data_IF_592921541598
#
_entry.id   IF_592921541598
#
_cell.length_a   1.000
_cell.length_b   1.000
_cell.length_c   1.000
_cell.angle_alpha   90.00
_cell.angle_beta   90.00
_cell.angle_gamma   90.00
#
_symmetry.space_group_name_H-M   'P 1'
#
loop_
_entity.id
_entity.type
_entity.pdbx_description
1 polymer ?
#
# COMPACT_ATOMS: atom_id res chain seq x y z
N UNK A 1 -4.35 -10.51 -3.70
CA UNK A 1 -4.82 -9.97 -2.53
C UNK A 1 -4.50 -8.57 -2.51
N UNK A 2 -5.62 -7.84 -1.56
CA UNK A 2 -5.19 -6.41 -1.77
C UNK A 2 -4.97 -5.87 -0.21
N UNK A 3 -4.48 -4.98 0.55
CA UNK A 3 -3.99 -4.43 1.00
C UNK A 3 -3.82 -2.79 1.16
N UNK A 4 -4.95 -2.15 1.35
CA UNK A 4 -4.21 -0.44 0.48
C UNK A 4 -3.48 0.09 2.16
N UNK A 5 -3.53 -0.07 3.30
CA UNK A 5 -3.10 0.48 4.11
C UNK A 5 -2.29 -0.85 4.89
N UNK A 6 -1.50 -1.32 3.61
CA UNK A 6 -0.65 -2.57 4.06
C UNK A 6 -0.95 -3.40 5.32
N UNK A 7 -0.62 -3.89 6.56
CA UNK A 7 -0.96 -4.60 7.47
C UNK A 7 -1.35 -3.87 8.37
N UNK A 8 -1.89 -2.15 8.52
CA UNK A 8 -2.50 -1.23 9.33
C UNK A 8 -3.83 -1.45 9.19
N UNK A 9 -4.68 -2.17 7.93
CA UNK A 9 -5.98 -2.56 7.73
C UNK A 9 -6.51 -3.50 7.05
N UNK A 10 -7.79 -3.34 7.01
CA UNK A 10 -8.59 -4.33 6.17
C UNK A 10 -7.86 -5.25 4.75
N UNK A 11 -7.95 -6.56 4.75
CA UNK A 11 -7.00 -7.36 3.66
C UNK A 11 -8.22 -7.75 2.89
N UNK A 12 -7.86 -7.88 1.23
CA UNK A 12 -9.24 -7.69 0.55
C UNK A 12 -8.90 -8.87 -0.45
N UNK A 13 -9.73 -10.22 -0.64
CA UNK A 13 -9.75 -10.95 -2.11
C UNK A 13 -9.94 -10.11 -2.82
N UNK A 14 -9.49 -9.83 -4.05
CA UNK A 14 -9.96 -9.07 -5.51
C UNK A 14 -10.14 -10.43 -6.46
N UNK A 15 -11.28 -9.98 -7.03
CA UNK A 15 -11.60 -10.93 -8.38
C UNK A 15 -11.59 -10.11 -9.56
N UNK A 16 -11.66 -10.58 -10.91
CA UNK A 16 -11.55 -9.86 -12.06
C UNK A 16 -12.58 -8.85 -12.37
N UNK A 17 -13.41 -8.49 -11.70
CA UNK A 17 -14.67 -7.72 -11.65
C UNK A 17 -13.30 -6.47 -10.79
N UNK A 18 -13.14 -6.59 -9.93
CA UNK A 18 -12.11 -5.43 -9.14
C UNK A 18 -11.32 -5.17 -10.46
N UNK A 19 -10.60 -5.87 -11.22
CA UNK A 19 -9.62 -5.34 -12.20
C UNK A 19 -10.75 -4.28 -13.66
N UNK A 20 -11.64 -5.42 -13.81
CA UNK A 20 -13.04 -4.41 -14.87
C UNK A 20 -12.99 -2.72 -14.11
N UNK A 21 -13.10 -2.80 -12.88
CA UNK A 21 -13.58 -1.39 -12.30
C UNK A 21 -12.33 -0.43 -12.35
N UNK A 22 -10.90 -0.68 -12.31
CA UNK A 22 -9.70 -0.13 -13.00
C UNK A 22 -9.63 0.37 -14.32
N UNK A 23 -10.06 -0.55 -15.29
CA UNK A 23 -10.27 0.23 -16.61
C UNK A 23 -10.60 1.56 -16.49
N UNK A 24 -11.91 1.96 -15.84
CA UNK A 24 -12.48 3.03 -15.92
C UNK A 24 -11.64 4.25 -15.36
N UNK A 25 -11.05 3.81 -13.94
CA UNK A 25 -9.83 4.70 -13.29
C UNK A 25 -8.88 3.61 -12.68
N UNK A 26 -7.44 3.92 -12.91
CA UNK A 26 -6.54 2.79 -12.51
C UNK A 26 -6.12 3.32 -11.03
N UNK A 27 -7.01 2.95 -10.03
CA UNK A 27 -6.70 3.44 -8.80
C UNK A 27 -7.41 2.12 -8.02
N UNK A 28 -6.31 1.44 -6.88
CA UNK A 28 -6.94 0.48 -6.66
C UNK A 28 -8.14 0.68 -4.86
N UNK A 29 -8.02 2.12 -4.55
CA UNK A 29 -8.37 2.67 -3.57
C UNK A 29 -10.18 3.10 -4.42
N UNK A 30 -10.55 3.58 -5.57
CA UNK A 30 -11.56 3.91 -6.23
C UNK A 30 -12.31 2.48 -6.58
N UNK A 31 -11.77 1.65 -6.93
CA UNK A 31 -12.39 0.30 -7.75
C UNK A 31 -12.73 -0.28 -5.66
N UNK A 32 -11.80 -0.48 -4.93
CA UNK A 32 -12.28 -0.75 -4.01
C UNK A 32 -13.46 -0.26 -3.24
N UNK A 33 -13.71 1.53 -2.90
CA UNK A 33 -14.88 2.10 -2.52
C UNK A 33 -16.18 1.77 -3.43
N UNK A 34 -15.59 1.74 -4.89
CA UNK A 34 -16.97 1.77 -5.75
C UNK A 34 -17.47 0.24 -5.50
N UNK A 35 -16.83 -0.72 -5.28
CA UNK A 35 -17.36 -2.08 -4.58
C UNK A 35 -18.01 -2.01 -3.50
N UNK A 36 -17.19 -1.55 -2.50
CA UNK A 36 -18.22 -1.42 -1.11
C UNK A 36 -19.10 -0.80 -1.12
N UNK A 37 -19.67 0.68 -2.06
CA UNK A 37 -20.37 1.41 -2.10
C UNK A 37 -21.59 0.31 -2.77
N UNK A 38 -21.56 0.08 -3.54
CA UNK A 38 -22.40 -1.02 -4.58
C UNK A 38 -22.92 -2.40 -3.68
N UNK A 39 -21.81 -3.02 -2.50
CA UNK A 39 -22.63 -3.46 -1.37
C UNK A 39 -23.45 -2.93 -0.54
N UNK A 40 -23.17 -0.98 0.32
CA UNK A 40 -23.77 -0.60 0.96
C UNK A 40 -24.96 -0.63 0.66
N UNK A 41 -25.46 -0.60 -0.72
CA UNK A 41 -26.75 -0.06 -1.74
C UNK A 41 -27.47 -1.68 -1.38
N UNK A 42 -26.56 -2.26 -1.55
CA UNK A 42 -27.72 -3.96 -0.70
C UNK A 42 -27.82 -4.23 0.55
N UNK A 43 -27.63 -3.12 1.38
CA UNK A 43 -27.46 -3.58 3.13
C UNK A 43 -26.34 -3.91 3.42
N UNK A 44 -25.28 -4.39 2.65
CA UNK A 44 -24.20 -4.66 3.04
C UNK A 44 -23.83 -4.08 4.38
N UNK A 45 -22.45 -4.76 5.29
CA UNK A 45 -22.37 -4.20 5.81
C UNK A 45 -20.97 -3.08 5.98
N UNK A 46 -20.55 -2.34 6.82
CA UNK A 46 -18.94 -1.85 6.72
C UNK A 46 -18.07 -2.81 6.12
N UNK A 47 -16.42 -1.90 6.30
CA UNK A 47 -15.85 -2.87 6.91
C UNK A 47 -15.50 -3.27 8.32
N UNK A 48 -15.17 -5.19 8.61
CA UNK A 48 -14.83 -5.17 10.05
C UNK A 48 -13.77 -4.91 11.02
N UNK A 49 -12.39 -4.53 10.14
CA UNK A 49 -11.38 -4.08 10.69
C UNK A 49 -11.26 -2.49 10.43
N UNK A 50 -10.78 -2.05 11.58
CA UNK A 50 -10.90 -0.48 11.50
C UNK A 50 -9.32 -0.50 11.19
N UNK A 51 -9.31 1.19 10.31
CA UNK A 51 -7.98 1.73 9.71
C UNK A 51 -6.75 2.43 10.97
N UNK A 52 -6.03 1.82 10.94
CA UNK A 52 -4.64 2.82 11.78
C UNK A 52 -4.32 3.83 10.89
N UNK A 53 -4.37 5.03 11.88
CA UNK A 53 -3.36 6.01 11.10
C UNK A 53 -2.35 5.65 10.11
N UNK A 54 -2.03 6.23 9.09
CA UNK A 54 -0.78 6.36 8.16
C UNK A 54 -0.93 7.61 7.97
N UNK A 55 0.88 8.01 8.64
CA UNK A 55 1.52 9.33 8.22
C UNK A 55 1.79 9.76 7.27
N UNK A 56 1.31 11.04 7.00
CA UNK A 56 1.51 11.42 5.73
C UNK A 56 3.07 12.11 4.85
N UNK A 57 3.57 10.89 4.25
CA UNK A 57 4.86 11.30 3.72
C UNK A 57 4.55 12.33 2.41
N UNK A 58 5.81 12.93 2.53
CA UNK A 58 6.09 14.06 1.14
C UNK A 58 6.96 13.18 0.37
N UNK A 59 6.46 13.65 -1.24
CA UNK A 59 6.74 12.56 -2.58
C UNK A 59 8.18 12.36 -2.62
N UNK A 60 8.88 13.75 -1.96
CA UNK A 60 10.46 13.77 -1.62
C UNK A 60 10.99 12.71 -1.29
N UNK A 61 10.32 12.35 0.07
CA UNK A 61 10.76 11.08 1.13
C UNK A 61 10.58 10.06 0.49
N UNK A 62 9.40 9.84 -0.08
CA UNK A 62 8.98 8.30 -1.07
C UNK A 62 10.38 8.10 -1.50
N UNK A 63 10.62 8.84 -2.81
CA UNK A 63 11.76 9.22 -3.69
C UNK A 63 12.78 8.56 -2.97
N UNK A 64 13.73 9.45 -2.08
CA UNK A 64 14.68 8.82 -1.15
C UNK A 64 14.65 7.44 -0.78
N UNK A 65 13.58 7.15 -0.25
CA UNK A 65 13.35 5.63 0.65
C UNK A 65 13.81 4.71 -0.32
N UNK A 66 12.77 5.25 -1.75
CA UNK A 66 12.58 4.06 -2.68
C UNK A 66 14.27 4.04 -3.39
N UNK A 67 14.55 5.26 -3.49
CA UNK A 67 16.62 5.17 -4.47
C UNK A 67 17.23 3.78 -3.00
N UNK A 68 17.10 4.79 -1.41
CA UNK A 68 17.84 3.58 -0.76
C UNK A 68 17.45 2.53 -0.58
N UNK A 69 16.23 1.69 -0.49
CA UNK A 69 15.95 0.55 -0.68
C UNK A 69 15.93 -0.15 -2.11
N UNK A 70 16.41 0.42 -3.39
CA UNK A 70 16.62 -0.21 -4.38
C UNK A 70 18.47 -0.40 -4.54
N UNK A 71 19.19 0.77 -3.75
CA UNK A 71 20.74 0.53 -3.67
C UNK A 71 20.95 -0.59 -2.72
N UNK A 72 20.08 -1.10 -1.67
CA UNK A 72 19.75 -2.63 -1.22
C UNK A 72 19.75 -3.48 -1.98
N UNK A 73 19.30 -3.83 -3.16
CA UNK A 73 18.74 -4.70 -4.10
C UNK A 73 17.06 -5.09 -3.89
N UNK A 74 16.60 -4.16 -3.34
CA UNK A 74 14.97 -4.16 -3.30
C UNK A 74 14.37 -3.84 -4.23
N UNK A 75 13.27 -4.72 -4.88
CA UNK A 75 12.62 -4.42 -5.93
C UNK A 75 11.44 -3.57 -5.61
N UNK A 76 11.92 -2.02 -5.62
CA UNK A 76 10.56 -1.29 -5.23
C UNK A 76 9.95 -0.75 -6.85
N UNK A 77 10.26 -1.02 -8.08
CA UNK A 77 9.66 -0.97 -9.09
C UNK A 77 10.21 0.33 -9.77
N UNK A 78 9.59 1.48 -10.17
CA UNK A 78 10.16 2.71 -10.54
C UNK A 78 10.34 3.39 -9.39
N UNK A 79 11.43 4.27 -9.39
CA UNK A 79 11.84 5.62 -8.40
C UNK A 79 10.87 7.01 -8.54
N UNK A 80 9.66 6.77 -8.32
CA UNK A 80 8.95 7.95 -8.42
C UNK A 80 8.12 8.62 -7.45
N UNK A 81 8.19 8.63 -6.83
CA UNK A 81 7.79 9.18 -5.21
C UNK A 81 6.37 8.77 -4.75
N UNK A 82 6.29 7.50 -5.68
CA UNK A 82 4.56 6.71 -5.50
C UNK A 82 5.28 5.73 -5.26
N UNK A 83 3.81 5.07 -4.38
CA UNK A 83 3.32 3.99 -3.10
C UNK A 83 2.86 3.34 -3.88
N UNK A 84 3.25 2.36 -4.71
CA UNK A 84 3.12 1.25 -5.82
C UNK A 84 3.40 -0.18 -5.11
N UNK A 85 2.63 -1.48 -5.43
CA UNK A 85 2.90 -2.68 -5.40
C UNK A 85 4.44 -3.27 -4.88
N UNK A 86 5.16 -2.60 -5.73
CA UNK A 86 6.68 -3.00 -5.83
C UNK A 86 6.76 -2.46 -4.57
N UNK A 87 6.98 -0.60 -4.47
CA UNK A 87 7.60 -0.05 -3.17
C UNK A 87 6.92 -1.11 -1.96
N UNK A 88 5.55 -1.37 -2.01
CA UNK A 88 4.68 -1.58 -0.50
C UNK A 88 5.51 -3.17 0.12
N UNK A 89 5.73 -3.62 -1.33
CA UNK A 89 6.71 -5.26 -0.78
C UNK A 89 8.08 -5.04 -0.82
N UNK A 90 8.60 -4.72 -1.04
CA UNK A 90 9.70 -3.56 -0.85
C UNK A 90 9.98 -3.45 0.46
N UNK A 91 8.93 -2.63 1.25
CA UNK A 91 9.41 -2.13 2.48
C UNK A 91 8.75 -3.21 3.66
N UNK A 92 7.99 -3.84 2.99
CA UNK A 92 7.64 -5.21 3.98
C UNK A 92 8.68 -6.04 4.12
N UNK A 93 9.87 -6.69 2.85
CA UNK A 93 10.76 -7.10 2.74
C UNK A 93 11.48 -6.67 3.46
N UNK A 94 12.42 -5.54 3.43
CA UNK A 94 13.30 -4.83 4.20
C UNK A 94 13.23 -4.87 5.66
N UNK A 95 11.73 -4.33 5.95
CA UNK A 95 11.21 -4.67 7.24
C UNK A 95 11.20 -5.85 8.24
N UNK A 96 11.14 -7.04 7.37
CA UNK A 96 11.41 -8.81 7.90
C UNK A 96 13.26 -8.76 7.56
N UNK A 97 13.92 -8.59 6.95
CA UNK A 97 15.11 -8.31 6.67
C UNK A 97 15.85 -7.74 8.30
N UNK A 98 14.87 -6.58 8.62
CA UNK A 98 15.55 -6.29 9.92
C UNK A 98 14.96 -5.97 10.88
N UNK A 99 14.42 -7.33 11.07
CA UNK A 99 13.49 -8.21 12.54
C UNK A 99 12.68 -6.52 12.62
N UNK A 100 11.86 -6.11 11.59
CA UNK A 100 10.74 -4.90 12.30
C UNK A 100 9.19 -5.22 12.01
N UNK A 101 8.50 -5.04 12.54
CA UNK A 101 6.82 -4.89 12.28
C UNK A 101 6.83 -4.95 10.42
N UNK A 102 6.48 -6.09 10.04
CA UNK A 102 6.12 -5.46 8.36
C UNK A 102 4.76 -5.12 8.25
N UNK A 103 4.85 -3.59 8.63
CA UNK A 103 3.79 -3.17 7.73
C UNK A 103 3.41 -2.69 6.83
N UNK A 104 4.53 -3.17 5.55
CA UNK A 104 4.60 -3.05 4.23
C UNK A 104 3.75 -1.33 4.27
N UNK A 105 3.91 -0.15 4.61
CA UNK A 105 3.64 1.03 4.46
C UNK A 105 4.79 1.98 4.95
N UNK A 106 5.07 2.69 4.00
CA UNK A 106 6.05 3.98 4.11
C UNK A 106 5.65 5.06 5.37
N UNK A 107 7.13 5.29 6.47
CA UNK A 107 7.08 5.86 7.94
C UNK A 107 8.25 6.64 7.24
N UNK A 108 8.07 8.05 7.90
CA UNK A 108 9.28 8.79 7.62
C UNK A 108 10.27 8.05 8.24
N UNK A 109 10.18 7.68 9.66
CA UNK A 109 11.17 6.71 10.73
C UNK A 109 11.88 6.43 9.82
N UNK A 110 11.42 5.38 8.72
CA UNK A 110 12.47 4.67 8.25
C UNK A 110 13.17 4.95 7.59
N UNK A 111 13.14 6.19 6.50
CA UNK A 111 14.40 6.89 5.92
C UNK A 111 15.14 6.78 6.44
N UNK A 112 15.69 7.43 7.40
CA UNK A 112 16.70 7.56 8.25
C UNK A 112 17.48 6.04 8.50
N UNK A 113 16.53 4.75 8.81
CA UNK A 113 17.17 3.33 9.04
C UNK A 113 17.81 3.22 7.93
N UNK A 114 16.98 3.26 6.30
CA UNK A 114 17.52 2.99 5.41
C UNK A 114 18.32 3.60 4.63
N UNK A 115 19.54 2.80 5.20
CA UNK A 115 21.18 3.89 4.87
C UNK A 115 21.79 3.83 3.25
#
# INVERSE_FOLDING_TARGET
MLMPAGRLGPAFLVSENFYALKQYNESDLYALFIGHLADRLRGGSGFLTAWRPIDPMKRGDIWTMQERLQAQGHDVGKVDGLIGFATRTAIGEWQARNRRAETCVPDAALIPMIR
#
